data_IF_463838532426
#
_entry.id   IF_463838532426
#
_cell.length_a   1.000
_cell.length_b   1.000
_cell.length_c   1.000
_cell.angle_alpha   90.00
_cell.angle_beta   90.00
_cell.angle_gamma   90.00
#
_symmetry.space_group_name_H-M   'P 1'
#
loop_
_entity.id
_entity.type
_entity.pdbx_description
1 polymer ?
#
# COMPACT_ATOMS: atom_id res chain seq x y z
N UNK A 1 13.14 -12.25 -20.50
CA UNK A 1 14.36 -12.83 -19.89
C UNK A 1 13.75 -13.65 -18.61
N UNK A 2 13.78 -14.92 -18.66
CA UNK A 2 13.79 -15.85 -17.33
C UNK A 2 13.55 -15.47 -16.28
N UNK A 3 12.70 -15.28 -15.28
CA UNK A 3 12.83 -14.76 -13.87
C UNK A 3 13.94 -15.49 -13.39
N UNK A 4 14.54 -16.87 -13.16
CA UNK A 4 15.88 -17.14 -12.63
C UNK A 4 16.87 -17.11 -12.56
N UNK A 5 17.37 -16.32 -13.73
CA UNK A 5 18.85 -15.34 -13.77
C UNK A 5 18.33 -13.87 -13.24
N UNK A 6 17.76 -13.13 -12.78
CA UNK A 6 17.64 -12.32 -12.06
C UNK A 6 19.24 -12.04 -10.66
N UNK A 7 19.73 -10.97 -10.45
CA UNK A 7 20.42 -11.04 -9.87
C UNK A 7 19.60 -10.89 -8.27
N UNK A 8 18.79 -10.01 -8.07
CA UNK A 8 17.96 -9.55 -7.60
C UNK A 8 16.22 -9.90 -7.81
N UNK A 9 15.29 -10.11 -6.95
CA UNK A 9 13.87 -10.06 -7.31
C UNK A 9 13.60 -9.86 -5.57
N UNK A 10 12.13 -9.32 -6.12
CA UNK A 10 10.70 -8.75 -5.29
C UNK A 10 9.87 -10.15 -5.91
N UNK A 11 9.58 -11.27 -5.01
CA UNK A 11 9.26 -12.12 -5.01
C UNK A 11 7.82 -12.38 -4.21
N UNK A 12 6.32 -12.09 -4.99
CA UNK A 12 5.02 -11.59 -4.64
C UNK A 12 4.07 -13.08 -4.61
N UNK A 13 3.49 -13.78 -3.91
CA UNK A 13 2.76 -14.62 -3.65
C UNK A 13 1.35 -14.13 -3.56
N UNK A 14 1.10 -14.38 -4.76
CA UNK A 14 -0.81 -14.29 -5.09
C UNK A 14 -1.46 -15.39 -4.27
N UNK A 15 -0.98 -16.49 -4.05
CA UNK A 15 -1.93 -17.62 -3.33
C UNK A 15 -2.15 -17.11 -1.99
N UNK A 16 -1.10 -16.42 -1.43
CA UNK A 16 -0.74 -15.72 0.00
C UNK A 16 -2.19 -14.52 -0.01
N UNK A 17 -1.88 -13.69 -1.60
CA UNK A 17 -2.65 -12.41 -1.28
C UNK A 17 -4.19 -13.01 -1.19
N UNK A 18 -4.34 -13.78 -2.40
CA UNK A 18 -5.87 -13.82 -2.44
C UNK A 18 -6.44 -14.38 -0.70
N UNK A 19 -5.86 -15.33 0.18
CA UNK A 19 -6.11 -16.44 0.90
C UNK A 19 -6.33 -14.82 2.42
N UNK A 20 -4.89 -13.66 2.20
CA UNK A 20 -5.27 -12.88 2.94
C UNK A 20 -6.58 -12.14 2.79
N UNK A 21 -7.15 -11.58 1.20
CA UNK A 21 -8.47 -11.24 1.03
C UNK A 21 -9.76 -12.08 1.35
N UNK A 22 -9.34 -13.29 1.35
CA UNK A 22 -11.00 -13.89 1.42
C UNK A 22 -10.70 -14.24 3.20
N UNK A 23 -9.80 -13.91 3.59
CA UNK A 23 -10.00 -13.98 5.48
C UNK A 23 -10.56 -12.86 6.11
N UNK A 24 -10.05 -11.58 5.22
CA UNK A 24 -10.96 -10.33 5.49
C UNK A 24 -12.14 -10.19 4.83
N UNK A 25 -12.40 -10.17 4.13
CA UNK A 25 -13.87 -10.68 3.16
C UNK A 25 -14.73 -11.37 4.30
N UNK A 26 -14.54 -12.29 5.00
CA UNK A 26 -15.17 -13.17 5.75
C UNK A 26 -15.38 -12.68 6.82
N UNK A 27 -14.22 -11.77 7.50
CA UNK A 27 -14.39 -11.09 8.92
C UNK A 27 -15.24 -9.81 8.83
N UNK A 28 -14.75 -9.19 7.64
CA UNK A 28 -15.67 -8.21 7.59
C UNK A 28 -17.47 -7.83 7.05
N UNK A 29 -17.90 -9.13 6.26
CA UNK A 29 -19.49 -9.26 5.53
C UNK A 29 -20.35 -8.73 7.21
N UNK A 30 -20.71 -7.67 6.85
CA UNK A 30 -21.50 -7.76 5.14
C UNK A 30 -20.95 -6.32 4.46
N UNK A 31 -19.63 -5.81 5.31
CA UNK A 31 -19.05 -4.27 4.59
C UNK A 31 -18.91 -4.57 3.53
N UNK A 32 -18.35 -3.64 2.68
CA UNK A 32 -17.38 -3.89 1.62
C UNK A 32 -16.42 -3.34 1.64
N UNK A 33 -15.39 -4.05 0.79
CA UNK A 33 -13.95 -3.50 0.98
C UNK A 33 -13.79 -3.05 -0.49
N UNK A 34 -13.00 -1.62 -0.09
CA UNK A 34 -12.24 -0.64 -0.98
C UNK A 34 -10.91 -1.38 -0.92
N UNK A 35 -10.12 -2.41 -1.78
CA UNK A 35 -8.50 -2.44 -1.34
C UNK A 35 -7.94 -1.36 -2.07
N UNK A 36 -6.87 -0.83 -1.40
CA UNK A 36 -6.12 0.61 -1.89
C UNK A 36 -4.88 0.08 -2.58
N UNK A 37 -4.78 -0.03 -3.93
CA UNK A 37 -3.79 -0.29 -4.77
C UNK A 37 -3.16 0.74 -5.14
N UNK A 38 -3.15 1.96 -4.49
CA UNK A 38 -2.10 3.04 -4.12
C UNK A 38 -0.73 2.94 -4.67
N UNK A 39 0.54 3.39 -5.27
CA UNK A 39 2.09 3.07 -5.37
C UNK A 39 2.09 1.81 -5.70
N UNK A 40 1.17 1.76 -6.91
CA UNK A 40 1.44 0.21 -7.35
C UNK A 40 1.38 -0.84 -6.49
N UNK A 41 0.28 -0.49 -5.83
CA UNK A 41 -0.15 -1.49 -5.13
C UNK A 41 0.89 -2.09 -4.04
N UNK A 42 1.71 -0.60 -3.15
CA UNK A 42 2.82 -0.72 -2.42
C UNK A 42 4.02 -1.51 -3.23
N UNK A 43 4.30 -0.95 -4.31
CA UNK A 43 5.21 -1.42 -4.66
C UNK A 43 5.05 -3.03 -5.26
N UNK A 44 3.93 -3.65 -5.22
CA UNK A 44 3.60 -5.10 -5.14
C UNK A 44 3.23 -5.77 -6.62
N UNK A 45 3.05 -4.65 -7.23
CA UNK A 45 2.34 -4.72 -9.02
C UNK A 45 0.75 -4.67 -8.79
N UNK A 46 0.10 -3.08 -9.15
CA UNK A 46 -1.67 -3.15 -8.84
C UNK A 46 -2.02 -4.08 -10.38
N UNK A 47 -1.65 -4.11 -11.66
CA UNK A 47 -2.18 -4.94 -12.90
C UNK A 47 -2.28 -6.26 -12.30
N UNK A 48 -1.32 -6.83 -11.53
CA UNK A 48 -1.52 -8.20 -11.25
C UNK A 48 -2.35 -8.29 -10.19
N UNK A 49 -2.18 -7.62 -8.95
CA UNK A 49 -3.10 -8.13 -8.14
C UNK A 49 -4.07 -7.71 -8.43
N UNK A 50 -4.64 -6.56 -8.82
CA UNK A 50 -6.44 -6.17 -8.44
C UNK A 50 -6.80 -7.30 -9.81
N UNK A 51 -7.04 -8.22 -10.78
CA UNK A 51 -7.65 -9.72 -11.38
C UNK A 51 -7.55 -10.85 -9.95
N UNK A 52 -6.55 -10.38 -9.24
CA UNK A 52 -6.61 -11.58 -8.19
C UNK A 52 -7.43 -11.09 -6.63
N UNK A 53 -7.55 -9.65 -6.72
CA UNK A 53 -8.38 -9.54 -5.78
C UNK A 53 -10.35 -9.34 -6.31
N UNK A 54 -10.08 -9.24 -7.65
CA UNK A 54 -11.36 -9.22 -7.98
C UNK A 54 -12.02 -10.47 -7.98
N UNK A 55 -11.27 -11.88 -7.86
CA UNK A 55 -11.54 -13.22 -8.12
C UNK A 55 -11.69 -14.05 -6.56
N UNK A 56 -10.67 -12.96 -5.82
CA UNK A 56 -11.19 -13.39 -4.44
C UNK A 56 -12.68 -12.55 -3.78
N UNK A 57 -13.24 -12.04 -4.88
CA UNK A 57 -14.61 -11.37 -4.23
C UNK A 57 -14.47 -9.91 -4.02
N UNK A 58 -13.36 -9.17 -4.23
CA UNK A 58 -13.28 -7.07 -4.19
C UNK A 58 -14.33 -6.91 -5.49
N UNK A 59 -14.53 -5.75 -5.20
CA UNK A 59 -15.73 -5.02 -6.07
C UNK A 59 -15.36 -3.81 -6.56
N UNK A 60 -14.27 -3.01 -5.17
CA UNK A 60 -13.73 -1.70 -4.96
C UNK A 60 -12.06 -1.41 -5.34
N UNK A 61 -11.90 -0.61 -5.90
CA UNK A 61 -10.47 -0.14 -5.74
C UNK A 61 -10.22 0.70 -5.81
N UNK A 62 -8.77 1.32 -4.63
CA UNK A 62 -8.46 2.96 -4.85
C UNK A 62 -7.29 3.27 -5.01
N UNK A 63 -7.10 4.21 -5.94
CA UNK A 63 -5.63 4.29 -6.61
C UNK A 63 -4.83 5.70 -5.90
N UNK A 64 -5.73 6.83 -4.97
CA UNK A 64 -5.15 7.90 -4.83
C UNK A 64 -5.00 9.21 -6.01
N UNK A 65 -4.47 9.15 -6.85
CA UNK A 65 -4.38 9.33 -8.39
C UNK A 65 -5.22 9.02 -9.23
N UNK A 66 -5.75 9.42 -9.87
CA UNK A 66 -6.52 9.67 -11.12
C UNK A 66 -6.30 8.79 -12.20
N UNK A 67 -4.63 8.92 -13.39
CA UNK A 67 -4.15 8.36 -13.87
C UNK A 67 -4.07 6.59 -13.96
N UNK A 68 -3.72 5.87 -12.76
CA UNK A 68 -3.70 4.44 -12.60
C UNK A 68 -5.30 4.17 -12.68
N UNK A 69 -6.18 4.47 -11.80
CA UNK A 69 -7.28 4.23 -12.17
C UNK A 69 -7.69 4.29 -13.63
N UNK A 70 -7.43 5.23 -14.31
CA UNK A 70 -7.86 5.41 -15.88
C UNK A 70 -7.03 4.17 -16.80
N UNK A 71 -5.73 3.73 -15.98
CA UNK A 71 -4.74 3.23 -17.37
C UNK A 71 -5.43 1.73 -17.07
N UNK A 72 -5.47 1.01 -15.59
CA UNK A 72 -6.57 -0.15 -15.57
C UNK A 72 -7.75 -0.09 -16.40
N UNK A 73 -8.49 1.00 -16.28
CA UNK A 73 -9.72 0.93 -16.88
C UNK A 73 -9.71 0.63 -18.40
N UNK A 74 -8.54 1.31 -18.89
CA UNK A 74 -8.16 0.91 -20.33
C UNK A 74 -7.43 -0.21 -20.50
N UNK A 75 -7.23 -0.82 -19.83
CA UNK A 75 -6.78 -2.06 -20.35
C UNK A 75 -7.33 -3.39 -20.11
N UNK A 76 -8.74 -2.81 -19.24
CA UNK A 76 -10.12 -3.78 -18.91
C UNK A 76 -9.70 -4.15 -17.71
N UNK A 77 -8.90 -4.31 -17.09
CA UNK A 77 -7.87 -4.92 -15.51
C UNK A 77 -8.76 -4.08 -14.54
N UNK A 78 -9.79 -5.38 -13.74
CA UNK A 78 -10.87 -5.28 -12.97
C UNK A 78 -12.11 -5.41 -13.30
N UNK A 79 -12.79 -5.60 -14.67
CA UNK A 79 -13.61 -5.91 -15.23
C UNK A 79 -15.03 -5.29 -14.51
N UNK A 80 -15.56 -5.39 -14.15
CA UNK A 80 -17.23 -4.62 -13.64
C UNK A 80 -16.35 -3.60 -12.84
N UNK A 81 -15.24 -4.12 -11.72
CA UNK A 81 -15.58 -3.47 -10.33
C UNK A 81 -15.35 -1.92 -10.75
N UNK A 82 -15.63 -1.15 -9.14
CA UNK A 82 -15.37 0.36 -9.40
C UNK A 82 -13.86 0.33 -8.62
N UNK A 83 -13.14 1.99 -9.75
CA UNK A 83 -11.89 2.59 -9.35
C UNK A 83 -12.26 3.74 -8.51
N UNK A 84 -11.63 4.31 -7.53
CA UNK A 84 -11.89 5.19 -6.38
C UNK A 84 -10.36 6.12 -6.84
N UNK A 85 -10.52 7.32 -7.17
CA UNK A 85 -9.74 8.37 -7.05
C UNK A 85 -9.85 9.59 -6.32
N UNK A 86 -9.19 10.19 -5.11
CA UNK A 86 -9.52 11.11 -4.64
C UNK A 86 -8.89 12.38 -4.31
N UNK A 87 -7.47 12.09 -5.19
CA UNK A 87 -6.43 13.15 -5.15
C UNK A 87 -6.78 14.17 -6.55
N UNK A 88 -7.46 14.98 -6.93
CA UNK A 88 -7.42 15.69 -7.98
C UNK A 88 -6.62 16.34 -8.09
N UNK A 89 -6.24 16.62 -9.26
CA UNK A 89 -5.35 17.78 -10.09
C UNK A 89 -5.85 18.31 -11.24
N UNK A 90 -5.85 19.58 -11.33
CA UNK A 90 -6.52 20.92 -12.51
C UNK A 90 -5.74 20.02 -13.85
N UNK A 91 -4.89 19.14 -13.59
CA UNK A 91 -4.27 18.93 -15.14
C UNK A 91 -4.92 17.15 -15.56
N UNK A 92 -5.96 16.50 -14.20
CA UNK A 92 -6.47 15.23 -14.88
C UNK A 92 -7.15 15.26 -16.18
N UNK A 93 -7.47 14.21 -16.27
CA UNK A 93 -8.25 13.47 -17.47
C UNK A 93 -9.82 13.60 -17.12
N UNK A 94 -10.36 14.38 -16.59
CA UNK A 94 -11.85 14.54 -16.39
C UNK A 94 -12.72 13.98 -17.02
N UNK A 95 -12.38 13.97 -18.43
CA UNK A 95 -13.58 13.33 -19.27
C UNK A 95 -12.90 11.86 -19.50
N UNK A 96 -11.95 11.45 -19.78
CA UNK A 96 -11.91 9.87 -19.44
C UNK A 96 -12.48 9.47 -18.00
N UNK A 97 -12.10 10.22 -17.20
CA UNK A 97 -13.07 9.71 -15.87
C UNK A 97 -14.40 9.64 -15.89
N UNK A 98 -15.21 10.36 -16.48
CA UNK A 98 -16.08 10.13 -17.17
C UNK A 98 -16.49 9.03 -17.72
N UNK A 99 -16.22 9.13 -19.02
CA UNK A 99 -16.25 7.93 -19.86
C UNK A 99 -16.11 6.75 -19.31
N UNK A 100 -15.16 6.47 -18.70
CA UNK A 100 -14.79 5.22 -18.30
C UNK A 100 -15.16 5.01 -16.67
N UNK A 101 -15.85 5.71 -16.12
CA UNK A 101 -16.90 6.02 -15.03
C UNK A 101 -16.27 5.37 -13.41
N UNK A 102 -15.24 6.36 -13.86
CA UNK A 102 -13.74 6.18 -12.71
C UNK A 102 -14.92 7.26 -11.37
N UNK A 103 -14.58 6.40 -10.40
CA UNK A 103 -15.12 7.24 -8.89
C UNK A 103 -14.27 8.04 -8.75
N UNK A 104 -14.68 9.73 -7.93
CA UNK A 104 -14.18 10.79 -7.92
C UNK A 104 -14.16 11.20 -6.71
N UNK A 105 -13.04 11.34 -5.62
CA UNK A 105 -13.44 12.00 -3.99
C UNK A 105 -12.94 13.22 -4.81
N UNK A 106 -14.29 14.29 -4.22
CA UNK A 106 -14.34 15.18 -4.31
C UNK A 106 -14.14 16.34 -2.80
N UNK A 107 -13.38 17.76 -2.42
CA UNK A 107 -13.36 18.42 -1.59
C UNK A 107 -13.70 19.40 -1.09
N UNK A 108 -13.67 20.29 -2.61
CA UNK A 108 -14.06 21.72 -2.71
C UNK A 108 -15.06 22.05 -3.83
N UNK A 109 -15.23 23.02 -3.38
CA UNK A 109 -16.72 23.91 -4.77
C UNK A 109 -15.70 23.37 -6.35
N UNK A 110 -14.92 24.15 -6.38
CA UNK A 110 -14.33 24.20 -7.66
C UNK A 110 -13.84 22.42 -8.14
N UNK A 111 -13.31 21.84 -7.47
CA UNK A 111 -13.46 19.96 -7.53
C UNK A 111 -14.88 19.88 -8.23
N UNK A 112 -15.68 19.76 -7.49
CA UNK A 112 -16.86 19.20 -7.78
C UNK A 112 -17.49 20.36 -9.09
N UNK A 113 -17.91 21.81 -9.20
CA UNK A 113 -18.07 22.00 -10.15
C UNK A 113 -17.09 22.00 -11.50
N UNK A 114 -16.12 21.70 -11.12
CA UNK A 114 -15.17 20.72 -12.51
C UNK A 114 -15.54 19.60 -13.19
N UNK A 115 -15.75 18.97 -12.62
CA UNK A 115 -16.17 17.63 -12.90
C UNK A 115 -17.47 17.76 -13.22
N UNK A 116 -18.59 18.06 -12.41
CA UNK A 116 -19.68 18.54 -13.19
C UNK A 116 -19.73 19.38 -14.58
N UNK A 117 -19.16 19.94 -14.80
CA UNK A 117 -19.25 20.81 -16.17
C UNK A 117 -18.41 19.72 -17.16
N UNK A 118 -17.35 19.42 -16.87
CA UNK A 118 -16.67 18.25 -17.86
C UNK A 118 -18.40 16.63 -18.40
N UNK A 119 -18.56 16.43 -16.96
CA UNK A 119 -19.79 15.61 -17.20
C UNK A 119 -21.02 16.38 -18.00
N UNK A 120 -21.40 17.72 -17.68
CA UNK A 120 -22.35 18.02 -18.80
C UNK A 120 -21.95 18.13 -20.54
N UNK A 121 -20.98 18.59 -20.46
CA UNK A 121 -19.71 18.77 -21.78
C UNK A 121 -20.44 16.97 -22.84
N UNK A 122 -19.99 16.13 -21.95
CA UNK A 122 -19.84 15.20 -22.27
C UNK A 122 -21.62 14.39 -22.71
N UNK A 123 -22.08 15.02 -21.52
CA UNK A 123 -23.32 13.99 -21.86
C UNK A 123 -23.67 12.95 -20.99
N UNK A 124 -22.41 12.52 -20.14
CA UNK A 124 -22.44 11.89 -19.17
C UNK A 124 -23.01 11.99 -18.03
N UNK A 125 -22.51 11.27 -17.02
CA UNK A 125 -23.04 11.82 -15.21
C UNK A 125 -21.62 10.96 -14.62
N UNK A 126 -20.81 12.08 -13.59
CA UNK A 126 -19.81 11.78 -13.16
C UNK A 126 -20.18 11.02 -11.25
N UNK A 127 -19.22 10.15 -11.46
CA UNK A 127 -19.76 9.38 -10.23
C UNK A 127 -18.41 9.59 -8.89
N UNK A 128 -19.32 10.64 -7.99
CA UNK A 128 -18.70 11.63 -7.02
C UNK A 128 -18.94 10.84 -5.79
N UNK A 129 -17.46 11.01 -4.97
CA UNK A 129 -17.62 10.59 -3.05
C UNK A 129 -17.37 12.07 -2.74
N UNK A 130 -17.97 12.44 -1.62
CA UNK A 130 -17.96 14.13 -0.84
C UNK A 130 -16.79 13.85 -0.14
N UNK A 131 -15.92 14.34 -0.01
CA UNK A 131 -14.99 14.30 1.02
C UNK A 131 -15.31 15.32 2.55
N UNK A 132 -15.36 15.37 4.07
CA UNK A 132 -15.66 16.13 4.71
C UNK A 132 -13.94 15.82 5.72
N UNK A 133 -13.57 16.46 6.09
CA UNK A 133 -12.53 16.85 7.36
C UNK A 133 -13.09 16.83 8.29
N UNK A 134 -12.67 15.60 9.11
CA UNK A 134 -13.13 15.33 10.78
C UNK A 134 -12.34 15.50 11.38
N UNK A 135 -11.01 16.40 11.06
CA UNK A 135 -9.79 16.34 12.04
C UNK A 135 -8.67 15.98 11.17
N UNK A 136 -8.41 15.22 10.95
CA UNK A 136 -6.78 14.73 10.27
C UNK A 136 -6.28 15.98 10.12
N UNK A 137 -7.37 17.45 8.89
CA UNK A 137 -6.61 18.32 8.02
C UNK A 137 -5.95 18.03 6.97
N UNK A 138 -5.57 17.43 6.63
CA UNK A 138 -5.11 16.61 5.01
C UNK A 138 -6.24 16.73 3.71
N UNK A 139 -6.84 16.44 4.12
CA UNK A 139 -8.26 16.61 2.50
C UNK A 139 -9.26 16.96 3.26
N UNK A 140 -10.79 16.96 2.53
CA UNK A 140 -12.08 16.99 3.04
C UNK A 140 -12.43 18.79 2.78
N UNK A 141 -13.93 18.84 2.89
CA UNK A 141 -14.59 19.70 3.07
C UNK A 141 -14.32 20.07 4.54
N UNK A 142 -13.92 21.50 5.33
CA UNK A 142 -14.47 22.05 6.27
C UNK A 142 -15.89 21.61 7.20
N UNK A 143 -16.16 21.18 8.07
CA UNK A 143 -17.49 21.07 8.79
C UNK A 143 -18.06 22.72 8.51
N UNK A 144 -17.93 23.68 8.47
CA UNK A 144 -18.11 25.24 8.09
C UNK A 144 -18.89 25.12 6.87
N UNK A 145 -18.41 24.72 6.26
CA UNK A 145 -18.69 24.99 4.19
C UNK A 145 -19.75 23.36 4.39
N UNK A 146 -19.56 22.74 4.69
CA UNK A 146 -20.10 21.34 4.67
C UNK A 146 -21.70 21.45 4.08
N UNK A 147 -22.49 21.95 4.73
CA UNK A 147 -24.06 22.15 4.57
C UNK A 147 -23.73 23.15 2.71
N UNK A 148 -23.60 23.80 3.09
CA UNK A 148 -23.52 24.87 1.29
C UNK A 148 -22.47 23.65 0.16
N UNK A 149 -21.95 22.64 0.68
CA UNK A 149 -21.05 22.09 -0.57
C UNK A 149 -22.20 20.68 -0.64
N UNK A 150 -22.44 19.86 0.18
CA UNK A 150 -23.76 19.31 0.40
C UNK A 150 -24.83 19.77 -0.62
N UNK A 151 -25.46 20.67 -0.68
CA UNK A 151 -26.44 21.63 -1.05
C UNK A 151 -26.16 21.32 -3.31
N UNK A 152 -24.87 22.17 -2.72
CA UNK A 152 -24.11 21.98 -3.84
C UNK A 152 -24.67 21.18 -5.07
N UNK A 153 -23.64 19.94 -4.66
CA UNK A 153 -23.52 18.50 -5.03
C UNK A 153 -25.23 17.75 -4.87
N UNK A 154 -26.06 18.08 -4.57
CA UNK A 154 -27.63 17.90 -4.18
C UNK A 154 -28.21 18.39 -5.67
N UNK A 155 -27.96 20.41 -6.05
CA UNK A 155 -28.29 20.71 -7.07
C UNK A 155 -27.86 19.76 -8.44
N UNK A 156 -26.14 19.00 -8.44
CA UNK A 156 -25.94 19.11 -9.57
C UNK A 156 -26.21 17.40 -9.57
N UNK A 157 -26.86 16.85 -8.58
CA UNK A 157 -27.26 15.41 -8.97
C UNK A 157 -28.39 15.70 -9.19
N UNK A 158 -29.42 16.39 -9.26
CA UNK A 158 -30.62 16.79 -9.33
C UNK A 158 -30.85 17.15 -10.62
N UNK A 159 -29.76 18.18 -11.26
CA UNK A 159 -29.81 18.45 -12.98
C UNK A 159 -29.52 17.10 -13.60
N UNK A 160 -28.83 15.88 -13.01
CA UNK A 160 -28.37 14.56 -13.67
C UNK A 160 -26.72 14.58 -14.29
N UNK A 161 -26.32 15.45 -13.91
CA UNK A 161 -24.72 15.54 -14.53
C UNK A 161 -23.82 14.41 -13.05
N UNK A 162 -23.79 14.50 -12.10
CA UNK A 162 -23.82 13.93 -10.96
C UNK A 162 -24.45 12.61 -9.92
N UNK A 163 -23.82 11.56 -9.75
CA UNK A 163 -24.34 10.65 -9.02
C UNK A 163 -23.32 10.57 -8.02
N UNK A 164 -24.53 10.68 -6.39
CA UNK A 164 -23.19 11.02 -5.50
C UNK A 164 -23.34 9.54 -4.91
N UNK A 165 -22.40 8.85 -4.71
CA UNK A 165 -21.82 7.64 -4.36
C UNK A 165 -21.35 7.42 -3.44
N UNK A 166 -20.64 8.69 -2.27
CA UNK A 166 -20.57 8.05 -1.18
C UNK A 166 -19.99 9.41 -0.11
N UNK A 167 -19.76 9.43 0.39
CA UNK A 167 -19.20 10.19 1.56
C UNK A 167 -18.32 9.66 2.23
N UNK A 168 -17.08 10.20 2.28
CA UNK A 168 -15.67 9.62 3.02
C UNK A 168 -14.90 10.90 4.06
N UNK A 169 -14.53 9.97 5.09
CA UNK A 169 -13.33 10.79 5.63
C UNK A 169 -12.31 9.70 5.59
N UNK A 170 -11.25 10.05 6.73
CA UNK A 170 -10.35 9.62 7.27
C UNK A 170 -9.72 9.89 8.67
N UNK A 171 -9.37 8.67 9.72
CA UNK A 171 -9.05 8.85 11.19
C UNK A 171 -7.50 9.19 11.11
N UNK A 172 -6.62 10.19 12.08
CA UNK A 172 -5.60 10.31 12.13
C UNK A 172 -4.74 9.20 12.81
N UNK A 173 -5.64 8.41 13.50
CA UNK A 173 -4.54 7.14 14.29
C UNK A 173 -4.12 7.83 15.31
N UNK A 174 -4.37 9.00 15.85
CA UNK A 174 -3.14 9.51 16.85
C UNK A 174 -3.84 8.99 18.04
N UNK A 175 -5.12 8.68 18.55
CA UNK A 175 -5.51 8.08 20.32
C UNK A 175 -7.00 7.47 19.91
N UNK A 176 -7.51 6.91 20.75
CA UNK A 176 -8.66 6.74 20.29
C UNK A 176 -9.90 7.24 20.92
N UNK A 177 -9.66 8.39 21.60
CA UNK A 177 -10.48 9.69 21.79
C UNK A 177 -10.67 10.60 20.68
N UNK A 178 -9.59 10.83 20.26
CA UNK A 178 -9.67 11.77 18.83
C UNK A 178 -10.39 10.86 17.55
N UNK A 179 -10.04 9.56 17.43
CA UNK A 179 -10.75 8.85 16.44
C UNK A 179 -12.32 9.00 16.56
N UNK A 180 -12.86 8.69 17.81
CA UNK A 180 -14.22 8.94 18.31
C UNK A 180 -14.86 10.16 18.09
N UNK A 181 -13.69 11.08 18.22
CA UNK A 181 -14.11 12.54 17.88
C UNK A 181 -14.61 12.70 16.60
N UNK A 182 -13.63 12.40 15.67
CA UNK A 182 -13.74 12.05 13.74
C UNK A 182 -15.46 11.95 13.77
N UNK A 183 -15.21 10.27 14.18
CA UNK A 183 -16.35 9.41 13.21
C UNK A 183 -17.80 10.27 13.87
N UNK A 184 -17.79 10.94 15.26
CA UNK A 184 -19.27 11.63 15.60
C UNK A 184 -19.19 12.80 14.75
N UNK A 185 -18.23 13.60 14.42
CA UNK A 185 -17.85 14.78 13.07
C UNK A 185 -18.58 13.92 11.88
N UNK A 186 -17.89 12.66 11.77
CA UNK A 186 -18.21 12.25 9.96
C UNK A 186 -19.94 11.87 9.96
N UNK A 187 -20.69 10.68 11.62
CA UNK A 187 -22.11 10.46 11.30
C UNK A 187 -22.93 11.61 11.75
N UNK A 188 -22.20 13.07 11.87
CA UNK A 188 -22.72 14.38 11.78
C UNK A 188 -22.99 14.65 10.40
N UNK A 189 -22.11 14.59 10.23
CA UNK A 189 -21.98 15.13 8.73
C UNK A 189 -22.50 14.32 7.76
N UNK A 190 -22.98 12.88 7.71
CA UNK A 190 -23.72 12.03 7.38
C UNK A 190 -25.25 12.30 7.64
N UNK A 191 -25.79 12.58 8.13
CA UNK A 191 -26.83 12.97 8.61
C UNK A 191 -27.04 14.24 8.51
N UNK A 192 -26.38 15.56 7.85
CA UNK A 192 -26.69 16.71 8.02
C UNK A 192 -26.92 16.93 5.91
N UNK A 193 -26.10 15.52 5.54
CA UNK A 193 -26.43 15.63 4.38
C UNK A 193 -27.46 14.90 3.69
N UNK A 194 -27.95 13.64 4.29
CA UNK A 194 -29.36 12.96 4.58
C UNK A 194 -30.47 14.11 4.59
N UNK A 195 -30.06 15.10 5.87
CA UNK A 195 -31.19 16.03 5.92
C UNK A 195 -31.51 16.99 4.85
N UNK A 196 -30.41 17.20 4.27
CA UNK A 196 -30.59 17.99 2.58
C UNK A 196 -30.80 17.32 1.36
N UNK A 197 -31.22 16.34 1.37
CA UNK A 197 -31.44 15.12 0.46
C UNK A 197 -30.62 14.19 -0.38
N UNK A 198 -29.35 14.81 0.01
CA UNK A 198 -28.65 13.82 -0.25
C UNK A 198 -28.56 11.93 0.25
N UNK A 199 -28.58 11.87 -0.91
CA UNK A 199 -28.70 9.78 -0.94
C UNK A 199 -27.22 9.07 -1.44
N UNK A 200 -26.71 8.44 -0.67
CA UNK A 200 -25.34 7.94 -1.33
C UNK A 200 -25.39 6.21 -0.98
N UNK A 201 -25.03 5.76 -1.89
CA UNK A 201 -24.69 4.48 -1.72
C UNK A 201 -23.42 3.58 -0.64
N UNK A 202 -22.29 4.55 0.08
CA UNK A 202 -21.32 4.40 0.63
C UNK A 202 -20.97 5.37 1.18
N UNK A 203 -20.82 4.61 2.87
CA UNK A 203 -20.38 5.97 4.05
C UNK A 203 -19.05 5.19 3.92
N UNK A 204 -17.79 5.83 4.02
CA UNK A 204 -16.45 5.30 4.19
C UNK A 204 -15.55 5.66 4.84
N UNK A 205 -14.98 5.47 6.16
CA UNK A 205 -14.45 6.31 7.22
C UNK A 205 -12.75 5.47 7.74
N UNK A 206 -13.38 4.22 7.79
CA UNK A 206 -11.89 3.52 8.56
C UNK A 206 -11.36 2.76 7.77
N UNK A 207 -9.67 3.17 7.81
CA UNK A 207 -8.59 2.19 7.48
C UNK A 207 -8.26 1.25 7.79
N UNK A 208 -7.59 0.04 7.47
CA UNK A 208 -7.23 -1.46 7.41
C UNK A 208 -7.15 -1.46 9.00
N UNK A 209 -6.40 -0.94 9.69
CA UNK A 209 -6.38 -1.10 11.50
C UNK A 209 -7.13 -0.70 12.05
N UNK A 210 -8.36 0.53 12.00
CA UNK A 210 -9.61 1.27 12.76
C UNK A 210 -10.94 -0.10 11.75
N UNK A 211 -10.81 -0.78 10.93
CA UNK A 211 -11.91 -1.40 10.30
C UNK A 211 -11.48 -2.96 11.20
N UNK A 212 -10.64 -3.64 11.59
CA UNK A 212 -9.97 -4.56 12.52
C UNK A 212 -10.69 -4.29 13.96
N UNK A 213 -10.20 -3.20 14.49
CA UNK A 213 -10.74 -3.34 15.87
C UNK A 213 -11.39 -2.20 16.20
N UNK A 214 -11.96 -1.68 15.30
CA UNK A 214 -13.58 -0.69 15.71
C UNK A 214 -14.57 -1.25 14.93
N UNK A 215 -15.38 -2.06 15.42
CA UNK A 215 -16.50 -2.22 13.93
C UNK A 215 -17.63 -1.71 14.29
N UNK A 216 -18.15 -0.88 14.74
CA UNK A 216 -18.81 0.19 15.03
C UNK A 216 -18.47 1.40 14.19
N UNK A 217 -17.42 1.51 13.17
CA UNK A 217 -16.89 2.85 12.61
C UNK A 217 -16.43 2.48 10.92
N UNK A 218 -17.00 0.76 10.88
CA UNK A 218 -17.28 0.36 9.58
C UNK A 218 -17.90 0.82 8.39
N UNK A 219 -18.89 1.50 8.83
CA UNK A 219 -20.00 2.29 8.17
C UNK A 219 -20.34 0.71 6.75
N UNK A 220 -20.70 1.44 5.71
CA UNK A 220 -21.06 0.65 4.76
C UNK A 220 -19.85 -0.35 3.69
N UNK A 221 -18.61 0.53 4.10
CA UNK A 221 -16.96 0.39 3.47
C UNK A 221 -16.02 0.45 4.17
N UNK A 222 -15.03 -0.28 3.90
CA UNK A 222 -13.68 -0.30 4.71
C UNK A 222 -12.86 -0.35 3.69
N UNK A 223 -11.56 1.01 3.85
CA UNK A 223 -10.55 0.98 2.94
C UNK A 223 -9.33 0.00 3.08
N UNK A 224 -8.98 -1.12 2.48
CA UNK A 224 -8.03 -2.16 2.93
C UNK A 224 -6.58 -2.27 2.00
N UNK A 225 -5.55 -1.71 2.47
CA UNK A 225 -4.65 -1.63 1.41
C UNK A 225 -3.06 -2.68 2.16
N UNK A 226 -2.74 -2.02 3.47
CA UNK A 226 -1.58 -2.88 4.15
C UNK A 226 -1.66 -4.22 4.43
N UNK A 227 -3.17 -4.19 5.04
CA UNK A 227 -3.33 -5.70 5.70
C UNK A 227 -3.66 -6.46 4.70
N UNK A 228 -4.26 -6.35 3.56
CA UNK A 228 -4.53 -7.40 1.89
C UNK A 228 -3.01 -7.89 1.79
N UNK A 229 -2.11 -7.43 2.11
CA UNK A 229 -0.63 -7.64 1.89
C UNK A 229 -0.04 -8.38 2.74
N UNK A 230 -0.47 -8.32 3.75
CA UNK A 230 -0.26 -9.19 5.29
C UNK A 230 0.64 -8.05 5.50
N UNK A 231 0.57 -6.80 5.54
CA UNK A 231 1.68 -6.09 6.41
C UNK A 231 0.77 -5.01 7.44
N UNK A 232 0.65 -5.79 8.68
CA UNK A 232 -0.03 -5.15 9.42
C UNK A 232 0.37 -4.01 10.45
N UNK A 233 -0.15 -2.22 10.46
CA UNK A 233 0.11 -1.68 10.66
C UNK A 233 -0.15 -0.61 12.28
N UNK A 234 -0.64 -1.69 12.93
CA UNK A 234 -0.76 -1.51 14.41
C UNK A 234 0.47 -2.26 15.30
N UNK A 235 1.32 -1.36 15.92
CA UNK A 235 2.32 -1.33 16.28
C UNK A 235 2.51 -2.84 17.20
N UNK A 236 3.44 -3.42 17.07
CA UNK A 236 3.68 -4.85 17.83
C UNK A 236 2.66 -6.08 17.47
N UNK A 237 1.94 -5.56 16.47
CA UNK A 237 1.23 -6.58 15.93
C UNK A 237 1.80 -7.31 14.28
N UNK A 238 2.04 -8.78 14.53
CA UNK A 238 2.60 -9.35 13.10
C UNK A 238 1.37 -9.78 12.19
N UNK A 239 1.72 -10.39 11.45
CA UNK A 239 0.69 -10.99 10.07
C UNK A 239 -0.40 -11.96 10.74
N UNK A 240 0.84 -12.54 11.36
CA UNK A 240 0.44 -14.15 11.92
C UNK A 240 -0.85 -13.91 12.79
N UNK A 241 -0.70 -13.15 14.01
CA UNK A 241 -1.81 -12.16 14.51
C UNK A 241 -3.16 -12.16 14.19
N UNK A 242 -2.90 -11.86 12.95
CA UNK A 242 -4.33 -11.50 12.57
C UNK A 242 -4.42 -12.55 11.52
N UNK A 243 -3.75 -13.83 11.29
CA UNK A 243 -4.20 -14.63 10.62
C UNK A 243 -4.00 -14.86 8.90
N UNK A 244 -2.95 -13.36 8.55
CA UNK A 244 -2.70 -13.29 7.36
C UNK A 244 -1.25 -13.95 7.41
N UNK A 245 -0.93 -13.18 6.05
CA UNK A 245 0.79 -13.77 5.26
C UNK A 245 1.25 -12.96 4.55
N UNK A 246 2.53 -12.46 4.86
CA UNK A 246 3.26 -11.34 4.16
C UNK A 246 3.29 -11.89 2.96
N UNK A 247 3.00 -10.70 1.80
CA UNK A 247 3.25 -11.16 0.36
C UNK A 247 4.20 -10.94 -0.39
N UNK A 248 5.22 -9.87 0.27
CA UNK A 248 6.60 -9.76 -0.27
C UNK A 248 7.51 -10.54 0.45
N UNK A 249 8.32 -10.96 -0.49
CA UNK A 249 9.91 -11.76 -0.38
C UNK A 249 10.79 -10.62 -1.23
N UNK A 250 11.59 -10.05 -0.60
CA UNK A 250 13.11 -9.23 -1.10
C UNK A 250 14.35 -9.96 -0.94
N UNK A 251 14.59 -10.68 -2.31
CA UNK A 251 16.04 -11.12 -2.25
C UNK A 251 16.92 -11.21 -3.54
N UNK A 252 18.25 -11.92 -3.05
CA UNK A 252 19.28 -11.52 -4.09
C UNK A 252 19.70 -12.67 -3.92
N UNK A 253 20.91 -13.00 -4.98
CA UNK A 253 22.14 -13.58 -5.45
C UNK A 253 23.67 -13.08 -4.47
N UNK A 254 24.37 -13.70 -4.24
CA UNK A 254 25.62 -13.61 -3.54
C UNK A 254 26.49 -13.73 -5.43
N UNK A 255 27.21 -11.67 -5.72
CA UNK A 255 27.82 -11.87 -6.89
C UNK A 255 29.28 -12.42 -6.32
N UNK A 256 30.13 -11.97 -5.26
CA UNK A 256 31.17 -12.03 -4.86
C UNK A 256 31.38 -12.82 -3.67
N UNK A 257 32.19 -13.64 -3.00
CA UNK A 257 32.84 -13.91 -2.05
C UNK A 257 34.62 -13.37 -2.20
N UNK A 258 34.71 -12.84 -0.58
CA UNK A 258 36.04 -12.91 -0.38
C UNK A 258 36.59 -12.99 1.29
N UNK A 259 37.90 -13.92 1.11
CA UNK A 259 37.94 -13.85 2.62
C UNK A 259 39.01 -13.04 3.11
N UNK A 260 38.64 -12.57 4.33
CA UNK A 260 39.68 -10.67 4.92
C UNK A 260 40.34 -11.17 6.04
N UNK A 261 41.48 -10.99 6.60
CA UNK A 261 41.95 -11.10 7.66
C UNK A 261 41.10 -10.14 8.78
N UNK A 262 41.57 -10.33 9.46
CA UNK A 262 41.62 -9.32 11.19
C UNK A 262 41.19 -7.96 10.72
N UNK A 263 41.09 -6.58 11.70
CA UNK A 263 40.88 -5.30 11.30
C UNK A 263 40.93 -4.99 10.33
N UNK A 264 40.57 -5.72 9.03
CA UNK A 264 40.26 -5.60 7.63
C UNK A 264 38.87 -4.36 7.83
N UNK A 265 38.77 -3.27 7.21
CA UNK A 265 37.86 -2.03 7.36
C UNK A 265 37.03 -2.54 6.02
N UNK A 266 35.51 -2.69 6.36
CA UNK A 266 34.74 -2.97 5.35
C UNK A 266 33.97 -2.06 4.72
N UNK A 267 33.71 -1.60 3.62
CA UNK A 267 33.03 -0.83 2.90
C UNK A 267 32.77 0.79 3.21
N UNK A 268 32.41 2.13 2.95
CA UNK A 268 32.99 3.08 3.18
C UNK A 268 32.98 3.44 4.70
N UNK A 269 34.10 4.46 5.05
CA UNK A 269 34.05 5.18 6.26
C UNK A 269 34.88 4.20 6.78
N UNK A 270 34.83 2.67 6.99
CA UNK A 270 35.44 1.94 7.44
C UNK A 270 34.73 1.06 8.67
N UNK A 271 33.27 1.68 8.92
CA UNK A 271 32.20 1.52 10.35
C UNK A 271 32.39 0.36 10.75
N UNK A 272 32.46 -0.95 9.56
CA UNK A 272 32.93 -2.25 10.41
C UNK A 272 34.73 -2.28 9.91
N UNK A 273 35.08 -3.01 11.22
CA UNK A 273 36.12 -3.85 11.02
C UNK A 273 36.20 -5.05 11.00
N UNK A 274 36.44 -6.30 10.61
CA UNK A 274 36.73 -7.65 10.86
C UNK A 274 36.79 -7.77 12.12
N UNK A 275 36.44 -8.26 13.29
CA UNK A 275 36.97 -8.48 14.68
C UNK A 275 38.07 -9.72 14.34
N UNK A 276 37.73 -10.75 13.38
CA UNK A 276 39.05 -11.75 13.01
C UNK A 276 38.86 -12.14 11.98
N UNK A 277 39.40 -13.59 11.10
CA UNK A 277 39.62 -13.45 10.06
C UNK A 277 38.20 -13.96 9.07
N UNK A 278 37.46 -13.08 8.54
CA UNK A 278 36.07 -13.58 8.20
C UNK A 278 35.74 -13.84 6.49
N UNK A 279 35.38 -14.34 5.86
CA UNK A 279 34.30 -14.45 4.52
C UNK A 279 33.45 -13.50 4.87
N UNK A 280 33.55 -12.46 3.53
CA UNK A 280 32.28 -11.49 3.36
C UNK A 280 31.81 -11.79 1.94
N UNK A 281 30.56 -11.90 1.74
CA UNK A 281 29.46 -11.89 0.64
C UNK A 281 29.10 -10.47 0.38
N UNK A 282 29.34 -10.25 -0.82
CA UNK A 282 29.08 -9.19 -1.76
C UNK A 282 27.75 -9.44 -2.09
N UNK A 283 26.41 -8.95 -1.37
CA UNK A 283 25.18 -9.11 -2.13
C UNK A 283 24.70 -7.62 -3.62
N UNK A 284 24.18 -7.97 -4.61
CA UNK A 284 24.08 -6.61 -5.33
C UNK A 284 22.69 -5.94 -5.06
N UNK A 285 22.39 -5.71 -3.64
CA UNK A 285 21.65 -4.58 -3.68
C UNK A 285 21.73 -3.45 -2.62
N UNK A 286 21.21 -2.32 -2.90
CA UNK A 286 21.22 -1.17 -2.28
C UNK A 286 20.54 -0.04 -2.36
N UNK A 287 20.84 0.96 -1.67
CA UNK A 287 19.77 1.56 -1.28
C UNK A 287 18.86 2.71 -2.72
N UNK A 288 19.69 2.26 -3.48
CA UNK A 288 19.02 2.41 -4.95
C UNK A 288 17.71 1.47 -4.88
N UNK A 289 17.78 0.32 -4.43
CA UNK A 289 17.05 -0.50 -4.80
C UNK A 289 15.75 -1.04 -3.47
N UNK A 290 15.99 0.15 -2.55
CA UNK A 290 14.53 0.28 -1.23
C UNK A 290 15.69 -0.24 0.21
N UNK A 291 16.96 -0.14 0.14
CA UNK A 291 17.72 -1.58 1.27
C UNK A 291 18.30 -0.13 1.72
N UNK A 292 17.65 0.28 3.26
CA UNK A 292 17.81 1.71 4.00
C UNK A 292 19.29 1.49 4.46
N UNK A 293 20.12 2.61 4.48
CA UNK A 293 21.52 3.04 4.76
C UNK A 293 21.73 2.53 6.27
N UNK A 294 19.98 2.78 7.07
CA UNK A 294 20.32 1.85 8.52
C UNK A 294 20.49 0.71 8.82
N UNK A 295 20.38 0.27 7.71
CA UNK A 295 20.46 -1.69 7.96
C UNK A 295 21.56 -2.06 8.04
N UNK A 296 22.82 -1.00 8.23
CA UNK A 296 23.72 -1.58 8.61
C UNK A 296 24.13 -2.02 9.71
N UNK A 297 24.61 -3.16 10.39
CA UNK A 297 24.38 -3.66 12.01
C UNK A 297 22.90 -3.46 12.77
N UNK A 298 21.98 -3.28 12.23
CA UNK A 298 20.94 -3.38 12.78
C UNK A 298 19.82 -4.46 12.28
N UNK A 299 19.90 -5.53 11.23
CA UNK A 299 19.22 -5.98 10.19
C UNK A 299 20.07 -7.15 10.39
N UNK A 300 19.53 -8.21 9.91
CA UNK A 300 19.96 -9.55 9.63
C UNK A 300 19.20 -9.80 8.31
N UNK A 301 20.14 -10.52 7.47
CA UNK A 301 19.42 -11.52 6.09
C UNK A 301 20.04 -12.78 6.53
N UNK A 302 18.41 -13.46 5.73
CA UNK A 302 19.06 -15.17 5.62
C UNK A 302 20.25 -15.78 4.13
N UNK A 303 21.24 -16.07 4.38
CA UNK A 303 22.22 -17.30 3.84
C UNK A 303 22.21 -18.60 4.20
N UNK A 304 21.75 -19.09 2.77
CA UNK A 304 22.08 -20.78 3.56
C UNK A 304 21.22 -20.96 4.97
N UNK A 305 19.88 -20.79 4.85
CA UNK A 305 19.54 -20.80 6.04
C UNK A 305 19.60 -20.31 7.53
N UNK A 306 20.81 -19.44 7.82
CA UNK A 306 21.43 -18.63 8.64
C UNK A 306 21.18 -17.49 8.80
N UNK A 307 20.80 -16.96 10.15
CA UNK A 307 21.00 -14.84 10.21
C UNK A 307 22.31 -15.02 9.91
N UNK A 308 22.57 -13.38 9.22
CA UNK A 308 23.93 -13.28 8.75
C UNK A 308 23.82 -11.76 8.90
N UNK A 309 24.74 -10.61 10.11
CA UNK A 309 24.62 -9.42 9.89
C UNK A 309 25.18 -8.64 8.35
N UNK A 310 24.23 -7.53 8.27
CA UNK A 310 24.88 -6.67 7.37
C UNK A 310 26.16 -5.89 7.54
N UNK A 311 27.04 -5.69 7.36
CA UNK A 311 28.32 -5.24 7.79
C UNK A 311 29.03 -4.11 6.98
N UNK A 312 29.16 -2.93 6.96
CA UNK A 312 29.75 -1.78 6.76
C UNK A 312 28.60 -1.29 6.02
N UNK A 313 29.05 0.46 5.38
CA UNK A 313 27.59 1.04 4.93
C UNK A 313 27.03 0.02 3.63
N UNK A 314 25.77 0.63 3.95
CA UNK A 314 25.33 -0.23 2.46
C UNK A 314 25.62 1.29 1.28
N UNK A 315 25.67 0.87 0.26
CA UNK A 315 26.50 1.78 -1.25
C UNK A 315 24.88 1.85 -1.69
N UNK A 316 24.85 2.32 -2.78
CA UNK A 316 23.67 2.51 -4.07
C UNK A 316 23.39 1.07 -4.15
N UNK A 317 24.48 0.36 -4.58
CA UNK A 317 23.71 -0.88 -5.34
C UNK A 317 24.35 -2.63 -4.64
N UNK A 318 24.70 -2.06 -3.73
CA UNK A 318 24.78 -3.42 -2.82
C UNK A 318 25.46 -3.29 -1.21
N UNK A 319 25.30 -4.18 -0.95
CA UNK A 319 26.11 -4.48 0.57
C UNK A 319 26.84 -5.58 1.01
N UNK A 320 27.53 -5.88 2.13
CA UNK A 320 28.12 -7.06 2.07
C UNK A 320 27.66 -7.68 2.98
N UNK A 321 27.76 -9.07 3.38
CA UNK A 321 27.12 -9.93 5.04
C UNK A 321 28.60 -10.40 5.30
N UNK A 322 28.34 -10.31 6.08
CA UNK A 322 29.86 -11.14 7.36
C UNK A 322 29.27 -12.30 7.41
N UNK A 323 29.74 -13.64 6.85
CA UNK A 323 29.51 -15.03 6.82
C UNK A 323 30.24 -15.66 8.01
N UNK A 324 31.43 -15.09 8.75
CA UNK A 324 32.20 -16.29 9.49
C UNK A 324 32.99 -16.93 9.21
N UNK A 325 33.37 -18.24 9.11
CA UNK A 325 33.81 -19.25 8.31
C UNK A 325 32.95 -19.92 8.05
N UNK A 326 31.77 -19.71 7.78
CA UNK A 326 30.31 -20.39 7.49
C UNK A 326 30.51 -20.44 5.47
N UNK A 327 30.39 -21.70 5.23
CA UNK A 327 30.36 -21.44 3.72
C UNK A 327 29.69 -21.21 2.80
N UNK A 328 30.07 -20.14 1.95
CA UNK A 328 29.00 -19.45 1.12
C UNK A 328 29.95 -19.36 -0.72
N UNK A 329 28.58 -19.26 -1.51
CA UNK A 329 29.19 -19.35 -2.66
C UNK A 329 28.25 -18.41 -3.82
N UNK A 330 28.94 -17.85 -4.89
CA UNK A 330 28.68 -17.03 -5.97
C UNK A 330 27.66 -17.92 -6.15
N UNK A 331 25.86 -17.57 -5.84
CA UNK A 331 24.65 -17.58 -6.95
C UNK A 331 24.21 -17.80 -5.68
N UNK A 332 24.48 -18.16 -4.21
CA UNK A 332 23.97 -18.62 -3.44
C UNK A 332 22.84 -17.29 -3.07
N UNK A 333 21.47 -18.00 -2.48
CA UNK A 333 20.42 -16.63 -2.13
C UNK A 333 20.78 -16.18 -0.88
N UNK A 334 20.45 -15.01 -0.72
CA UNK A 334 20.32 -14.27 0.31
C UNK A 334 19.08 -13.80 0.38
N UNK A 335 18.00 -13.66 1.64
CA UNK A 335 16.95 -13.17 1.53
C UNK A 335 16.65 -11.92 2.62
N UNK A 336 16.52 -11.29 2.37
CA UNK A 336 16.62 -10.01 2.63
C UNK A 336 15.45 -9.82 4.13
N UNK A 337 14.46 -9.84 3.27
CA UNK A 337 12.78 -9.46 4.29
C UNK A 337 11.79 -10.58 3.65
N UNK A 338 10.85 -10.91 4.27
CA UNK A 338 9.96 -12.43 3.83
C UNK A 338 8.57 -12.67 4.88
N UNK A 339 8.07 -13.64 4.49
CA UNK A 339 6.95 -13.99 5.69
C UNK A 339 7.33 -14.36 6.95
N UNK A 340 8.56 -15.07 7.29
CA UNK A 340 9.47 -15.20 8.28
C UNK A 340 10.36 -17.34 8.03
N UNK A 341 9.59 -17.97 7.06
CA UNK A 341 9.39 -19.37 6.42
C UNK A 341 11.02 -19.80 6.97
N UNK A 342 11.79 -19.09 6.99
CA UNK A 342 13.30 -19.49 6.41
C UNK A 342 14.31 -18.68 7.42
N UNK A 343 13.45 -17.98 8.65
CA UNK A 343 13.94 -17.09 9.91
C UNK A 343 14.27 -16.03 9.32
N UNK A 344 13.85 -15.20 7.75
CA UNK A 344 14.38 -14.05 7.93
C UNK A 344 13.58 -13.05 8.51
N UNK A 345 13.74 -11.73 8.83
CA UNK A 345 13.15 -10.84 9.07
C UNK A 345 12.01 -10.62 8.49
N UNK A 346 10.38 -9.90 8.94
CA UNK A 346 9.46 -9.70 8.46
C UNK A 346 9.56 -8.35 8.06
N UNK A 347 8.97 -7.61 7.22
CA UNK A 347 8.65 -6.35 7.08
C UNK A 347 8.35 -4.93 7.88
N UNK A 348 7.78 -5.98 9.19
CA UNK A 348 7.74 -5.12 10.32
C UNK A 348 9.10 -5.15 11.58
N UNK A 349 9.57 -6.46 10.90
CA UNK A 349 11.01 -6.20 12.14
C UNK A 349 11.85 -5.41 11.28
N UNK A 350 12.16 -5.36 9.88
CA UNK A 350 13.05 -4.46 9.15
C UNK A 350 12.79 -3.36 8.98
N UNK A 351 11.42 -2.75 9.31
CA UNK A 351 11.08 -1.48 9.50
C UNK A 351 11.40 -0.97 10.85
N UNK A 352 11.46 -1.73 11.87
CA UNK A 352 11.47 -1.66 13.35
C UNK A 352 12.98 -0.68 13.46
N UNK A 353 13.93 -2.05 13.12
CA UNK A 353 15.02 -1.47 13.07
C UNK A 353 15.62 -1.00 12.11
N UNK A 354 15.07 -0.23 11.07
CA UNK A 354 15.51 0.57 10.97
C UNK A 354 14.75 1.92 10.45
N UNK A 355 14.08 1.94 11.84
CA UNK A 355 12.99 3.31 12.30
C UNK A 355 12.58 4.16 11.46
N UNK A 356 11.43 3.20 10.47
CA UNK A 356 10.56 3.35 9.50
C UNK A 356 9.41 2.17 9.99
N UNK A 357 8.31 2.62 8.91
CA UNK A 357 6.91 1.72 8.76
C UNK A 357 7.23 0.76 7.76
N UNK A 358 6.08 0.33 8.02
CA UNK A 358 6.00 -1.53 7.03
C UNK A 358 6.16 -0.77 5.40
N UNK A 359 4.89 -0.10 5.23
CA UNK A 359 4.58 0.44 4.37
C UNK A 359 5.85 1.30 3.13
N UNK A 360 6.40 1.76 3.78
CA UNK A 360 7.39 2.82 3.19
C UNK A 360 8.87 1.53 3.03
N UNK A 361 9.16 0.88 4.02
CA UNK A 361 9.86 -0.24 3.26
C UNK A 361 9.52 -1.06 2.29
N UNK A 362 8.36 -1.44 2.09
CA UNK A 362 7.66 -1.80 0.51
C UNK A 362 7.72 -1.16 -0.15
N UNK A 363 7.00 -0.20 -0.20
CA UNK A 363 6.98 1.04 -1.22
C UNK A 363 8.74 1.43 -2.16
N UNK A 364 9.59 1.85 -0.69
CA UNK A 364 10.58 1.91 -1.40
C UNK A 364 11.09 0.28 -2.06
N UNK A 365 11.15 -0.43 -2.96
CA UNK A 365 11.70 -1.92 -3.67
C UNK A 365 11.55 -0.88 -5.38
N UNK A 366 12.23 -0.30 -5.59
CA UNK A 366 12.30 0.52 -6.97
C UNK A 366 12.23 -0.39 -7.84
N UNK A 367 12.05 -0.30 -9.03
CA UNK A 367 11.64 -0.82 -10.29
C UNK A 367 12.81 -1.53 -10.61
N UNK A 368 13.96 -1.07 -10.03
CA UNK A 368 15.17 -1.59 -10.42
C UNK A 368 14.82 -3.27 -10.17
N UNK A 369 14.36 -3.50 -9.13
CA UNK A 369 13.77 -5.25 -8.70
C UNK A 369 12.87 -5.53 -9.51
N UNK A 370 13.21 -6.23 -10.10
CA UNK A 370 12.10 -7.43 -10.79
C UNK A 370 11.04 -8.05 -10.12
N UNK A 371 9.91 -7.93 -10.08
CA UNK A 371 8.94 -8.42 -9.80
C UNK A 371 8.51 -9.82 -10.39
N UNK A 372 8.49 -10.74 -9.38
CA UNK A 372 8.15 -12.31 -9.52
C UNK A 372 7.23 -12.92 -9.05
N UNK A 373 6.21 -13.14 -9.95
CA UNK A 373 4.67 -13.48 -9.03
C UNK A 373 4.49 -14.91 -9.16
N UNK A 374 3.98 -15.48 -7.91
CA UNK A 374 4.23 -17.04 -7.54
C UNK A 374 2.67 -17.26 -7.27
N UNK A 375 2.19 -18.53 -7.41
CA UNK A 375 0.97 -19.05 -6.68
C UNK A 375 -0.13 -18.20 -7.66
N UNK A 376 -0.53 -18.03 -8.82
CA UNK A 376 -0.93 -17.49 -9.59
C UNK A 376 -1.91 -18.17 -10.33
N UNK A 377 -2.80 -18.15 -10.63
CA UNK A 377 -3.94 -19.04 -10.92
C UNK A 377 -3.40 -19.37 -12.35
N UNK A 378 -4.33 -20.71 -12.76
CA UNK A 378 -3.66 -21.36 -14.07
C UNK A 378 -3.76 -21.06 -14.79
#
# INVERSE_FOLDING_TARGET
MSAATSLRRATVDLAAYRANLESLIARLDPVDILAIVKADAYSHGAPVLVPEAVAAGIRWFGTVELAPALEMRRLGIGGDASFFAWQLSPSDDLEAAVDLSVDLGVSTFDQLDAVAAVARARGGVALVHLTIDTGLHREGCLPSDWPAFVARAVELRDEGVVRLRGIFSHVSETSEADDQAAARVFEQAVAEAEALGATVEKRHMSSSSAALEHPERRFDMVRMGSNGLGIPVTEGVTAADRGLRQVLTLSASVVKVKRVAAGTGVSYDYTFRAPSDTTLALVPLGYADGVSRRAQGTVHVVVNGAPRPIVGRVAMDQFLVDMGDDPVAVGDEVVLFGPGDQGEMTIGEWADATDTIPEEVACRVGARVPRVYVGGRP
#
